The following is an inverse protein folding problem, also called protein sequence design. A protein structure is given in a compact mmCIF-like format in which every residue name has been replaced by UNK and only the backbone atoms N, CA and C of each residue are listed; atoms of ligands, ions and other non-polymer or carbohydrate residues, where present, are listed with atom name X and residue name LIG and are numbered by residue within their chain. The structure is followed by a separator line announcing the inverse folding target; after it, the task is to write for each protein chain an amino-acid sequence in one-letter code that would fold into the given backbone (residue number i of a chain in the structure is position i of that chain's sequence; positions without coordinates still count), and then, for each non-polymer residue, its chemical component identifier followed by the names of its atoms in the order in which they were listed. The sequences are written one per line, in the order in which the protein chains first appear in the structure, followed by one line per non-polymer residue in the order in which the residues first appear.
data_IF_755476334469
#
_entry.id   IF_755476334469
#
_cell.length_a   1.000
_cell.length_b   1.000
_cell.length_c   1.000
_cell.angle_alpha   90.00
_cell.angle_beta   90.00
_cell.angle_gamma   90.00
#
_symmetry.space_group_name_H-M   'P 1'
#
loop_
_entity.id
_entity.type
_entity.pdbx_description
1 polymer ?
#
# COMPACT_ATOMS: atom_id res chain seq x y z
N UNK A 1 -16.83 -22.85 16.85
CA UNK A 1 -16.31 -21.74 16.91
C UNK A 1 -15.52 -20.83 15.69
N UNK A 2 -16.87 -20.15 14.95
CA UNK A 2 -16.33 -19.29 14.03
C UNK A 2 -15.19 -18.66 13.99
N UNK A 3 -14.35 -18.79 13.29
CA UNK A 3 -13.13 -17.85 12.69
C UNK A 3 -13.83 -16.22 12.89
N UNK A 4 -13.76 -15.13 13.55
CA UNK A 4 -13.84 -14.02 13.44
C UNK A 4 -14.00 -13.53 11.99
N UNK A 5 -14.35 -13.36 10.92
CA UNK A 5 -14.59 -12.75 10.04
C UNK A 5 -13.59 -12.37 9.40
N UNK A 6 -12.39 -12.78 9.00
CA UNK A 6 -10.91 -11.91 8.43
C UNK A 6 -11.44 -10.93 7.55
N UNK A 7 -11.32 -9.91 8.20
CA UNK A 7 -11.40 -8.21 7.46
C UNK A 7 -10.38 -8.31 6.46
N UNK A 8 -10.62 -7.96 5.15
CA UNK A 8 -9.30 -7.99 4.04
C UNK A 8 -8.39 -6.90 4.35
N UNK A 9 -7.50 -7.42 3.91
CA UNK A 9 -6.05 -6.52 4.18
C UNK A 9 -6.05 -5.01 3.64
N UNK A 10 -5.40 -4.07 4.66
CA UNK A 10 -5.66 -2.28 4.28
C UNK A 10 -3.96 -2.10 3.63
N UNK A 11 -4.61 -1.24 2.77
CA UNK A 11 -3.05 -0.69 2.32
C UNK A 11 -2.95 0.92 3.06
N UNK A 12 -1.59 1.05 2.85
CA UNK A 12 -1.90 2.05 3.63
C UNK A 12 -0.50 2.99 2.79
N UNK A 13 -0.68 4.39 1.97
CA UNK A 13 0.79 5.17 1.40
C UNK A 13 1.22 6.31 1.99
N UNK A 14 2.35 6.53 2.22
CA UNK A 14 2.62 8.14 2.56
C UNK A 14 3.39 8.67 1.64
N UNK A 15 2.46 9.39 0.97
CA UNK A 15 3.58 9.89 -0.48
C UNK A 15 4.26 11.29 -0.19
N UNK A 16 5.45 11.48 0.20
CA UNK A 16 6.10 12.33 -0.11
C UNK A 16 6.75 12.97 -1.32
N UNK A 17 7.49 14.07 -1.54
CA UNK A 17 8.03 14.49 -2.87
C UNK A 17 8.96 13.98 -3.51
N UNK A 18 10.03 13.11 -2.40
CA UNK A 18 11.12 12.02 -3.18
C UNK A 18 10.55 10.76 -2.56
N UNK A 19 10.09 10.37 -1.41
CA UNK A 19 9.98 8.97 -1.00
C UNK A 19 8.47 8.79 -0.72
N UNK A 20 8.29 7.51 -1.51
CA UNK A 20 6.83 6.72 -0.80
C UNK A 20 7.32 5.62 0.03
N UNK A 21 6.28 5.72 0.92
CA UNK A 21 6.46 4.34 1.66
C UNK A 21 4.85 3.76 1.69
N UNK A 22 4.86 2.08 1.76
CA UNK A 22 3.93 1.46 2.16
C UNK A 22 3.75 0.61 3.08
N UNK A 23 2.35 0.44 3.09
CA UNK A 23 1.99 -0.84 4.48
C UNK A 23 0.54 -1.49 4.26
N UNK A 24 0.95 -2.64 4.01
CA UNK A 24 -0.17 -3.53 4.10
C UNK A 24 -0.16 -4.22 5.39
N UNK A 25 -1.43 -4.15 5.67
CA UNK A 25 -1.82 -4.37 7.58
C UNK A 25 -3.01 -5.26 7.57
N UNK A 26 -3.10 -6.05 7.99
CA UNK A 26 -4.49 -6.72 8.83
C UNK A 26 -5.78 -5.96 9.35
N UNK A 27 -6.90 -6.62 9.63
CA UNK A 27 -7.95 -5.79 10.45
C UNK A 27 -7.44 -5.12 11.54
N UNK A 28 -6.50 -5.78 12.86
CA UNK A 28 -5.69 -5.51 13.54
C UNK A 28 -4.54 -4.34 13.89
N UNK A 29 -4.68 -4.01 12.03
CA UNK A 29 -3.20 -3.19 11.94
C UNK A 29 -2.09 -3.42 12.04
N UNK A 30 -1.77 -4.60 12.45
CA UNK A 30 -0.60 -5.83 12.30
C UNK A 30 0.00 -5.81 10.68
N UNK A 31 1.48 -5.30 10.81
CA UNK A 31 2.13 -4.99 9.41
C UNK A 31 2.12 -6.54 8.93
N UNK A 32 1.62 -6.87 7.62
CA UNK A 32 1.93 -8.40 6.96
C UNK A 32 2.78 -7.80 5.93
N UNK A 33 2.97 -6.49 5.05
CA UNK A 33 4.42 -6.10 4.51
C UNK A 33 4.50 -4.51 4.38
N UNK A 34 5.61 -4.54 4.08
CA UNK A 34 6.52 -3.15 3.91
C UNK A 34 7.17 -2.71 2.66
N UNK A 35 7.24 -1.39 2.30
CA UNK A 35 8.16 -1.54 1.29
C UNK A 35 8.56 -0.08 1.21
N UNK A 36 9.55 0.94 1.37
CA UNK A 36 9.90 2.09 0.88
C UNK A 36 10.35 2.43 -0.47
N UNK A 37 10.34 3.20 -1.37
CA UNK A 37 10.86 3.68 -2.59
C UNK A 37 10.95 5.09 -2.73
N UNK A 38 12.07 5.80 -3.55
CA UNK A 38 11.92 7.08 -3.99
C UNK A 38 11.29 6.96 -5.35
N UNK A 39 10.66 7.99 -5.17
CA UNK A 39 9.61 8.40 -6.59
C UNK A 39 10.53 8.84 -8.01
N UNK A 40 10.39 8.14 -8.96
CA UNK A 40 10.46 8.63 -10.10
C UNK A 40 10.23 9.70 -11.11
N UNK A 41 8.77 9.29 -11.26
CA UNK A 41 7.75 10.01 -11.67
C UNK A 41 7.77 11.50 -11.21
N UNK A 42 7.55 12.53 -12.05
CA UNK A 42 7.01 13.73 -11.41
C UNK A 42 5.69 14.24 -11.90
N UNK A 43 4.96 13.39 -13.06
CA UNK A 43 3.84 13.88 -13.07
C UNK A 43 3.30 13.27 -12.21
N UNK A 44 1.46 13.67 -12.14
CA UNK A 44 0.66 12.59 -11.45
C UNK A 44 0.45 11.33 -11.93
N UNK A 45 0.22 10.96 -12.90
CA UNK A 45 0.41 9.88 -13.72
C UNK A 45 1.08 8.92 -13.43
N UNK A 46 2.45 9.51 -13.93
CA UNK A 46 4.08 8.53 -13.65
C UNK A 46 3.90 8.33 -11.88
N UNK A 47 3.39 8.77 -10.96
CA UNK A 47 3.51 8.74 -9.73
C UNK A 47 2.37 7.77 -9.65
N UNK A 48 1.06 8.17 -9.64
CA UNK A 48 -0.07 6.40 -9.91
C UNK A 48 0.28 5.93 -10.55
N UNK A 49 1.21 5.29 -11.75
CA UNK A 49 1.73 4.51 -11.94
C UNK A 49 2.70 3.45 -11.19
N UNK A 50 3.53 4.38 -11.08
CA UNK A 50 4.85 3.79 -9.92
C UNK A 50 4.45 3.27 -8.49
N UNK A 51 2.98 4.11 -7.85
CA UNK A 51 2.30 3.52 -6.84
C UNK A 51 1.74 2.09 -7.02
N UNK A 52 0.85 2.18 -7.98
CA UNK A 52 0.30 0.71 -8.43
C UNK A 52 1.14 -0.16 -8.80
N UNK A 53 2.43 -0.18 -8.94
CA UNK A 53 3.50 -1.16 -9.12
C UNK A 53 4.36 -1.67 -7.81
N UNK A 54 4.15 -0.14 -6.76
CA UNK A 54 4.59 -0.56 -5.36
C UNK A 54 3.75 -1.06 -4.79
N UNK A 55 2.63 -1.30 -4.95
CA UNK A 55 1.26 -1.74 -4.34
C UNK A 55 1.38 -2.80 -4.92
N UNK A 56 1.46 -3.65 -5.71
CA UNK A 56 1.47 -5.15 -6.22
C UNK A 56 2.54 -5.75 -5.77
N UNK A 57 3.84 -4.76 -5.35
CA UNK A 57 4.66 -5.80 -5.16
C UNK A 57 4.87 -5.72 -3.77
N UNK A 58 4.11 -4.88 -2.94
CA UNK A 58 3.80 -4.83 -0.86
C UNK A 58 2.94 -6.39 -1.25
N UNK A 59 1.97 -6.35 -2.00
CA UNK A 59 0.59 -7.64 -1.83
C UNK A 59 1.62 -8.84 -2.22
N UNK A 60 1.97 -8.64 -3.39
CA UNK A 60 3.27 -9.86 -3.33
C UNK A 60 4.13 -10.34 -2.46
N UNK A 61 4.87 -10.30 -1.18
CA UNK A 61 5.54 -10.09 -0.27
C UNK A 61 4.83 -10.78 0.54
N UNK A 62 3.45 -10.51 0.76
CA UNK A 62 2.61 -11.00 1.94
C UNK A 62 1.93 -12.23 1.63
N UNK A 63 2.00 -12.92 -0.06
CA UNK A 63 1.73 -13.77 -0.40
C UNK A 63 -0.01 -13.77 -0.94
N UNK A 64 -0.70 -12.39 -1.07
CA UNK A 64 -1.76 -11.79 -1.69
C UNK A 64 -1.46 -10.78 -2.96
N UNK A 65 -2.86 -10.75 -3.83
CA UNK A 65 -2.37 -9.70 -4.69
C UNK A 65 -3.13 -8.47 -4.38
N UNK A 66 -3.41 -7.75 -5.38
CA UNK A 66 -4.31 -6.63 -5.18
C UNK A 66 -5.67 -6.77 -4.65
N UNK A 67 -6.49 -7.79 -5.59
CA UNK A 67 -7.46 -8.12 -5.31
C UNK A 67 -8.03 -8.50 -4.34
N UNK A 68 -7.22 -8.66 -3.36
CA UNK A 68 -7.14 -8.86 -1.82
C UNK A 68 -7.29 -7.56 -1.01
N UNK A 69 -6.57 -6.69 -1.25
CA UNK A 69 -6.54 -5.25 -0.76
C UNK A 69 -8.23 -5.02 -0.65
N UNK A 70 -9.07 -5.04 1.06
CA UNK A 70 -10.39 -4.00 0.86
C UNK A 70 -10.53 -2.46 0.83
N UNK A 71 -9.28 -2.11 1.20
CA UNK A 71 -9.25 -0.64 1.03
C UNK A 71 -8.02 0.15 1.07
N UNK A 72 -7.76 1.12 0.50
CA UNK A 72 -6.57 2.03 0.16
C UNK A 72 -6.46 3.45 0.82
N UNK A 73 -5.60 3.97 1.91
CA UNK A 73 -5.35 4.91 2.36
C UNK A 73 -4.06 5.69 1.51
N UNK A 74 -4.05 7.24 1.11
CA UNK A 74 -3.14 7.62 0.86
C UNK A 74 -3.01 9.09 1.48
N UNK A 75 -1.83 9.04 2.25
CA UNK A 75 -1.48 10.46 3.17
C UNK A 75 -0.62 11.59 1.89
N UNK A 76 -0.65 12.64 1.50
CA UNK A 76 -0.11 13.65 0.52
C UNK A 76 0.27 14.43 1.55
N UNK A 77 1.72 15.34 1.56
CA UNK A 77 2.00 16.06 2.14
C UNK A 77 1.77 16.95 0.79
N UNK A 78 0.46 17.43 0.90
CA UNK A 78 0.29 18.74 0.00
C UNK A 78 0.75 20.65 0.59
N UNK A 79 2.27 20.88 0.20
CA UNK A 79 2.60 22.14 0.08
C UNK A 79 3.44 23.04 -1.00
#
# INVERSE_FOLDING_TARGET
MAAAGKTAPRLGIDLGATNVRLALVDGAGSILASRTCRLSGRSPDEVACQLLQEASKVTEHAGLGLRNVGSVGIGLAAQ
#
